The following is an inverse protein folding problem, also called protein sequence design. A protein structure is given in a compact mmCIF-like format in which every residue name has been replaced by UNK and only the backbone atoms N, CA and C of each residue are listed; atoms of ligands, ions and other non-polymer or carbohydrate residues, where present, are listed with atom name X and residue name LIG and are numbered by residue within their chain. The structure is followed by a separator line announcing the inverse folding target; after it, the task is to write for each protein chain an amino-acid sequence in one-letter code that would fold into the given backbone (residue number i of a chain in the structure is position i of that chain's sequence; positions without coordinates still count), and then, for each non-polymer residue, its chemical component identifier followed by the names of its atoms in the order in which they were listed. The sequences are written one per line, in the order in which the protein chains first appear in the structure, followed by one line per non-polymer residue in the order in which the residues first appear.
data_IF_050038104097
#
_entry.id   IF_050038104097
#
_cell.length_a   1.000
_cell.length_b   1.000
_cell.length_c   1.000
_cell.angle_alpha   90.00
_cell.angle_beta   90.00
_cell.angle_gamma   90.00
#
_symmetry.space_group_name_H-M   'P 1'
#
loop_
_entity.id
_entity.type
_entity.pdbx_description
1 polymer ?
#
# COMPACT_ATOMS: atom_id res chain seq x y z
N UNK A 1 -16.95 -3.17 -2.68
CA UNK A 1 -15.23 -2.03 -2.55
C UNK A 1 -14.52 -3.54 -2.24
N UNK A 2 -13.62 -3.58 -3.36
CA UNK A 2 -13.07 -4.74 -3.23
C UNK A 2 -11.27 -3.91 -2.31
N UNK A 3 -10.45 -5.18 -1.89
CA UNK A 3 -9.40 -4.46 -1.41
C UNK A 3 -8.32 -4.19 -2.41
N UNK A 4 -8.55 -4.77 -3.99
CA UNK A 4 -7.93 -3.73 -4.78
C UNK A 4 -8.25 -2.28 -4.93
N UNK A 5 -9.68 -2.30 -5.13
CA UNK A 5 -10.10 -0.95 -5.57
C UNK A 5 -9.77 -0.05 -4.00
N UNK A 6 -9.75 -0.63 -2.96
CA UNK A 6 -9.66 0.61 -2.03
C UNK A 6 -8.20 0.56 -1.91
N UNK A 7 -7.16 -0.33 -2.09
CA UNK A 7 -5.93 0.14 -1.95
C UNK A 7 -5.72 0.93 -3.70
N UNK A 8 -6.24 1.05 -4.55
CA UNK A 8 -6.26 1.38 -5.61
C UNK A 8 -6.83 3.45 -5.53
N UNK A 9 -7.67 3.54 -4.83
CA UNK A 9 -8.42 4.21 -4.63
C UNK A 9 -7.26 5.06 -3.53
N UNK A 10 -6.61 4.57 -2.32
CA UNK A 10 -5.57 5.02 -1.67
C UNK A 10 -4.35 5.39 -2.23
N UNK A 11 -3.96 4.71 -3.25
CA UNK A 11 -2.68 4.57 -4.25
C UNK A 11 -2.51 5.86 -5.63
N UNK A 12 -4.22 6.44 -5.77
CA UNK A 12 -4.61 6.79 -6.96
C UNK A 12 -4.01 8.33 -7.17
N UNK A 13 -3.01 8.67 -6.23
CA UNK A 13 -2.64 10.03 -6.41
C UNK A 13 -1.13 9.58 -7.09
N UNK A 14 -0.88 8.42 -7.36
CA UNK A 14 0.72 8.39 -8.27
C UNK A 14 2.24 8.67 -7.09
N UNK A 15 1.82 9.35 -5.99
CA UNK A 15 2.85 9.98 -4.95
C UNK A 15 3.05 8.25 -4.25
N UNK A 16 4.02 8.30 -3.45
CA UNK A 16 4.78 7.82 -2.43
C UNK A 16 4.08 7.42 -1.03
N UNK A 17 3.01 6.77 -0.40
CA UNK A 17 2.56 6.47 1.08
C UNK A 17 3.01 5.50 1.35
N UNK A 18 3.55 5.68 2.54
CA UNK A 18 4.10 5.12 3.94
C UNK A 18 2.80 3.84 3.54
N UNK A 19 4.00 2.68 4.13
CA UNK A 19 3.37 1.35 3.99
C UNK A 19 2.74 1.35 5.67
N UNK A 20 3.31 1.72 6.59
CA UNK A 20 2.40 1.68 8.22
C UNK A 20 1.36 2.39 7.95
N UNK A 21 1.06 4.07 7.52
CA UNK A 21 -0.36 4.38 6.82
C UNK A 21 -1.08 3.88 6.41
N UNK A 22 -0.75 3.26 5.08
CA UNK A 22 -2.01 2.23 4.69
C UNK A 22 -2.17 0.82 5.51
N UNK A 23 -1.07 0.51 6.54
CA UNK A 23 -1.78 -0.45 7.00
C UNK A 23 -2.72 -0.11 8.31
N UNK A 24 -2.44 0.67 8.93
CA UNK A 24 -3.10 1.49 9.93
C UNK A 24 -4.69 1.85 9.48
N UNK A 25 -5.05 2.67 8.28
CA UNK A 25 -5.68 2.63 7.10
C UNK A 25 -6.89 0.86 7.15
N UNK A 26 -5.74 0.30 6.45
CA UNK A 26 -6.13 -0.81 5.85
C UNK A 26 -6.70 -1.74 7.55
N UNK A 27 -6.35 -1.59 8.70
CA UNK A 27 -6.98 -2.08 9.35
C UNK A 27 -8.46 -1.58 10.25
N UNK A 28 -8.52 -0.39 9.29
CA UNK A 28 -9.87 -0.08 9.83
C UNK A 28 -11.17 -0.37 9.09
N UNK A 29 -10.63 -0.82 7.69
CA UNK A 29 -11.55 -1.61 6.77
C UNK A 29 -11.79 -3.10 6.91
N UNK A 30 -10.88 -3.12 7.94
CA UNK A 30 -11.30 -5.31 8.42
C UNK A 30 -11.02 -5.74 7.63
N UNK A 31 -10.68 -5.87 5.92
CA UNK A 31 -9.89 -6.83 5.46
C UNK A 31 -8.92 -7.96 5.62
N UNK A 32 -8.87 -9.07 5.01
CA UNK A 32 -7.85 -10.07 5.07
C UNK A 32 -6.72 -9.83 4.55
N UNK A 33 -5.74 -10.03 5.31
CA UNK A 33 -4.27 -9.86 4.74
C UNK A 33 -3.85 -10.56 3.85
N UNK A 34 -4.85 -11.67 3.33
CA UNK A 34 -4.59 -12.49 2.27
C UNK A 34 -5.16 -11.76 0.57
N UNK A 35 -6.00 -10.72 1.39
CA UNK A 35 -6.48 -10.49 -0.03
C UNK A 35 -5.94 -9.02 -0.21
N UNK A 36 -5.34 -8.30 0.62
CA UNK A 36 -4.38 -7.55 0.45
C UNK A 36 -2.90 -7.46 -0.16
N UNK A 37 -2.05 -8.93 -0.15
CA UNK A 37 -1.43 -9.73 -0.71
C UNK A 37 -1.44 -9.80 -2.31
N UNK A 38 -2.79 -9.96 -2.27
CA UNK A 38 -3.42 -10.29 -3.62
C UNK A 38 -3.51 -9.36 -4.64
N UNK A 39 -4.45 -8.30 -3.99
CA UNK A 39 -4.41 -6.67 -4.18
C UNK A 39 -3.19 -6.30 -4.67
N UNK A 40 -2.27 -5.92 -3.82
CA UNK A 40 -0.74 -5.78 -4.30
C UNK A 40 -0.32 -6.19 -5.53
N UNK A 41 -0.17 -7.53 -5.18
CA UNK A 41 0.50 -8.11 -6.51
C UNK A 41 -0.66 -7.90 -7.78
N UNK A 42 -1.61 -7.99 -7.99
CA UNK A 42 -2.91 -7.50 -9.05
C UNK A 42 -2.50 -5.80 -9.57
N UNK A 43 -2.39 -5.52 -9.08
CA UNK A 43 -2.53 -3.56 -8.72
C UNK A 43 -0.74 -3.33 -9.49
N UNK A 44 0.40 -4.37 -9.37
CA UNK A 44 1.52 -3.93 -9.37
C UNK A 44 2.01 -3.11 -8.96
N UNK A 45 1.81 -2.48 -7.79
CA UNK A 45 2.10 -1.82 -6.89
C UNK A 45 3.67 -1.69 -6.36
N UNK A 46 4.55 -0.83 -7.27
CA UNK A 46 6.28 -0.64 -6.63
C UNK A 46 6.13 -0.49 -5.18
N UNK A 47 6.90 -0.57 -4.56
CA UNK A 47 7.41 -0.49 -3.26
C UNK A 47 9.20 -0.08 -3.42
N UNK A 48 9.12 1.35 -2.55
CA UNK A 48 10.37 2.10 -2.28
C UNK A 48 10.81 1.68 -0.60
N UNK A 49 12.02 1.06 -0.74
CA UNK A 49 12.35 0.90 1.10
C UNK A 49 13.13 1.86 0.90
N UNK A 50 13.20 3.15 1.97
CA UNK A 50 13.78 4.22 2.31
C UNK A 50 14.70 3.79 3.83
N UNK A 51 15.80 3.53 3.67
CA UNK A 51 16.63 3.28 4.64
C UNK A 51 17.80 3.95 4.64
N UNK A 52 17.80 5.20 5.81
CA UNK A 52 18.70 5.83 6.10
C UNK A 52 19.12 5.97 7.75
N UNK A 53 20.17 5.41 8.43
CA UNK A 53 20.84 5.36 9.32
C UNK A 53 19.39 5.06 10.65
N UNK A 54 18.53 5.31 11.05
CA UNK A 54 17.40 4.93 11.85
C UNK A 54 16.20 4.59 11.44
N UNK A 55 15.67 5.27 10.39
CA UNK A 55 14.84 5.45 9.78
C UNK A 55 14.62 4.25 8.70
N UNK A 56 13.75 3.32 8.76
CA UNK A 56 13.27 2.08 8.08
C UNK A 56 11.51 2.20 7.44
N UNK A 57 11.76 3.09 6.29
CA UNK A 57 10.38 3.45 5.65
C UNK A 57 9.76 2.54 4.59
N UNK A 58 9.08 2.39 4.63
CA UNK A 58 8.10 1.37 3.37
C UNK A 58 7.23 2.27 2.43
N UNK A 59 7.41 2.52 1.62
CA UNK A 59 6.82 3.34 0.63
C UNK A 59 6.02 2.52 -0.54
N UNK A 60 5.09 2.78 -0.52
CA UNK A 60 3.92 1.99 -1.99
C UNK A 60 3.20 3.30 -3.04
N UNK A 61 3.50 2.74 -3.90
CA UNK A 61 2.97 3.98 -5.29
C UNK A 61 2.06 2.80 -6.31
N UNK A 62 1.34 3.48 -6.81
CA UNK A 62 0.72 2.57 -8.26
C UNK A 62 1.03 3.28 -9.50
N UNK A 63 2.42 2.61 -10.30
CA UNK A 63 2.92 2.65 -11.45
C UNK A 63 2.29 3.27 -12.31
N UNK A 64 1.57 4.18 -12.53
CA UNK A 64 0.90 4.68 -14.26
C UNK A 64 1.16 3.96 -15.27
#
# INVERSE_FOLDING_TARGET
MSCEDWLADQLKDGEWHLVDWIRTEFKKTGFKKSEFKAARKNLGVETFHQQEDDINNWFWRLRK
#
